data_IF_345027660046
#
_entry.id   IF_345027660046
#
_cell.length_a   1.000
_cell.length_b   1.000
_cell.length_c   1.000
_cell.angle_alpha   90.00
_cell.angle_beta   90.00
_cell.angle_gamma   90.00
#
_symmetry.space_group_name_H-M   'P 1'
#
loop_
_entity.id
_entity.type
_entity.pdbx_description
1 polymer ?
2 non-polymer ?
3 non-polymer ?
4 non-polymer ?
5 non-polymer ?
6 non-polymer ?
7 water ?
#
# COMPACT_ATOMS: atom_id res chain seq x y z
N UNK A 24 31.17 -0.01 -20.94
CA UNK A 24 30.56 -1.30 -21.17
C UNK A 24 29.18 -1.45 -20.57
N UNK A 25 29.07 -1.24 -19.25
CA UNK A 25 27.80 -1.40 -18.54
C UNK A 25 26.75 -0.37 -18.96
N UNK A 26 25.50 -0.81 -19.27
CA UNK A 26 24.50 0.14 -19.75
C UNK A 26 24.04 1.15 -18.70
N UNK A 27 23.75 2.36 -19.16
CA UNK A 27 23.25 3.43 -18.30
C UNK A 27 21.79 3.68 -18.65
N UNK A 28 20.99 4.01 -17.64
CA UNK A 28 19.59 4.31 -17.84
C UNK A 28 19.29 5.62 -17.13
N UNK A 29 18.58 6.54 -17.80
CA UNK A 29 18.17 7.79 -17.20
C UNK A 29 16.70 7.68 -16.84
N UNK A 30 16.37 7.93 -15.58
CA UNK A 30 15.00 8.02 -15.13
C UNK A 30 14.72 9.51 -15.00
N UNK A 31 13.86 10.05 -15.86
CA UNK A 31 13.48 11.45 -15.80
C UNK A 31 12.22 11.49 -14.97
N UNK A 32 12.28 11.96 -13.73
CA UNK A 32 11.12 11.95 -12.84
C UNK A 32 10.56 13.37 -12.61
N UNK A 33 9.35 13.45 -12.06
CA UNK A 33 8.73 14.73 -11.72
C UNK A 33 9.51 15.45 -10.59
N UNK A 34 10.40 14.74 -9.85
CA UNK A 34 11.22 15.31 -8.78
C UNK A 34 12.70 15.53 -9.17
N UNK A 35 13.08 15.18 -10.39
CA UNK A 35 14.46 15.30 -10.84
C UNK A 35 14.91 14.06 -11.60
N UNK A 36 16.15 14.08 -12.07
CA UNK A 36 16.70 13.00 -12.87
C UNK A 36 17.63 12.10 -12.08
N UNK A 37 17.56 10.79 -12.33
CA UNK A 37 18.41 9.81 -11.68
C UNK A 37 19.04 8.99 -12.79
N UNK A 38 20.35 8.82 -12.78
CA UNK A 38 21.03 8.03 -13.77
C UNK A 38 21.57 6.81 -13.10
N UNK A 39 21.34 5.65 -13.71
CA UNK A 39 21.76 4.36 -13.18
C UNK A 39 22.82 3.75 -14.07
N UNK A 40 23.75 3.00 -13.48
CA UNK A 40 24.74 2.21 -14.19
C UNK A 40 24.43 0.78 -13.79
N UNK A 41 24.09 -0.08 -14.77
CA UNK A 41 23.67 -1.45 -14.50
C UNK A 41 24.81 -2.41 -14.62
N UNK A 42 24.86 -3.43 -13.74
CA UNK A 42 25.94 -4.41 -13.67
C UNK A 42 25.62 -5.68 -14.48
N UNK A 43 25.88 -5.62 -15.80
CA UNK A 43 25.62 -6.73 -16.71
C UNK A 43 26.37 -8.03 -16.37
N UNK A 44 27.60 -7.93 -15.84
CA UNK A 44 28.38 -9.13 -15.51
C UNK A 44 27.89 -9.82 -14.23
N UNK A 45 27.47 -9.06 -13.21
CA UNK A 45 27.03 -9.67 -11.95
C UNK A 45 25.53 -9.95 -11.90
N UNK A 46 24.73 -9.31 -12.75
CA UNK A 46 23.28 -9.54 -12.74
C UNK A 46 22.74 -9.55 -14.17
N UNK A 47 23.21 -10.48 -15.03
CA UNK A 47 22.80 -10.46 -16.46
C UNK A 47 21.31 -10.60 -16.71
N UNK A 48 20.64 -11.48 -15.97
CA UNK A 48 19.21 -11.70 -16.15
C UNK A 48 18.46 -10.46 -15.68
N UNK A 49 18.83 -9.92 -14.50
CA UNK A 49 18.16 -8.75 -13.96
C UNK A 49 18.34 -7.53 -14.84
N UNK A 50 19.56 -7.32 -15.35
CA UNK A 50 19.82 -6.17 -16.22
C UNK A 50 19.02 -6.31 -17.52
N UNK A 51 19.02 -7.51 -18.16
CA UNK A 51 18.28 -7.66 -19.42
C UNK A 51 16.78 -7.47 -19.20
N UNK A 52 16.25 -7.97 -18.10
CA UNK A 52 14.83 -7.82 -17.77
C UNK A 52 14.48 -6.35 -17.58
N UNK A 53 15.31 -5.61 -16.84
CA UNK A 53 15.09 -4.19 -16.60
C UNK A 53 15.17 -3.41 -17.91
N UNK A 54 16.18 -3.70 -18.74
CA UNK A 54 16.34 -3.03 -20.03
C UNK A 54 15.15 -3.29 -20.94
N UNK A 55 14.58 -4.51 -20.92
CA UNK A 55 13.42 -4.81 -21.75
C UNK A 55 12.22 -3.91 -21.35
N UNK A 56 11.98 -3.73 -20.05
CA UNK A 56 10.91 -2.86 -19.59
C UNK A 56 11.20 -1.40 -19.99
N UNK A 57 12.45 -0.93 -19.80
CA UNK A 57 12.82 0.43 -20.17
C UNK A 57 12.59 0.66 -21.68
N UNK A 58 13.15 -0.21 -22.52
CA UNK A 58 13.05 -0.06 -23.98
C UNK A 58 11.63 -0.18 -24.50
N UNK A 59 10.78 -0.96 -23.84
CA UNK A 59 9.39 -1.09 -24.27
C UNK A 59 8.46 0.00 -23.69
N UNK A 60 9.03 1.00 -22.99
CA UNK A 60 8.23 2.11 -22.44
C UNK A 60 7.39 1.74 -21.23
N UNK A 61 7.62 0.56 -20.64
CA UNK A 61 6.82 0.10 -19.51
C UNK A 61 6.91 1.05 -18.32
N UNK A 62 8.11 1.57 -18.02
CA UNK A 62 8.25 2.46 -16.85
C UNK A 62 7.73 3.87 -17.07
N UNK A 63 7.43 4.26 -18.32
CA UNK A 63 6.92 5.60 -18.59
C UNK A 63 5.54 5.75 -17.94
N UNK A 64 5.34 6.84 -17.18
CA UNK A 64 4.11 7.11 -16.45
C UNK A 64 3.87 6.15 -15.28
N UNK A 65 4.90 5.45 -14.80
CA UNK A 65 4.79 4.68 -13.55
C UNK A 65 5.25 5.64 -12.43
N UNK A 66 4.91 5.29 -11.19
CA UNK A 66 5.19 6.09 -9.99
C UNK A 66 6.20 5.44 -9.05
N UNK A 67 6.72 6.22 -8.07
CA UNK A 67 7.44 5.68 -6.93
C UNK A 67 6.31 5.53 -5.96
N UNK A 68 5.70 4.35 -5.89
CA UNK A 68 4.50 4.11 -5.11
C UNK A 68 4.73 3.97 -3.61
N UNK A 69 5.98 3.76 -3.16
CA UNK A 69 6.24 3.60 -1.74
C UNK A 69 7.61 4.18 -1.41
N UNK A 70 7.68 5.01 -0.37
CA UNK A 70 8.94 5.62 0.03
C UNK A 70 9.08 5.52 1.55
N UNK A 71 10.31 5.34 2.04
CA UNK A 71 10.59 5.30 3.48
C UNK A 71 11.71 6.31 3.71
N UNK A 72 11.46 7.41 4.43
CA UNK A 72 12.48 8.45 4.55
C UNK A 72 13.80 8.00 5.11
N UNK A 73 14.84 8.40 4.34
CA UNK A 73 16.24 8.11 4.53
C UNK A 73 16.59 6.65 4.30
N UNK A 74 15.65 5.80 3.77
CA UNK A 74 15.93 4.37 3.64
C UNK A 74 15.73 3.76 2.23
N UNK A 75 14.61 4.05 1.57
CA UNK A 75 14.37 3.48 0.23
C UNK A 75 13.27 4.18 -0.51
N UNK A 76 13.26 3.99 -1.84
CA UNK A 76 12.18 4.44 -2.70
C UNK A 76 11.89 3.23 -3.60
N UNK A 77 10.62 2.94 -3.84
CA UNK A 77 10.25 1.77 -4.64
C UNK A 77 9.37 2.20 -5.77
N UNK A 78 9.55 1.59 -6.93
CA UNK A 78 8.75 1.91 -8.10
C UNK A 78 8.67 0.78 -9.08
N UNK A 79 8.22 1.14 -10.27
CA UNK A 79 8.10 0.25 -11.41
C UNK A 79 6.92 -0.70 -11.45
N UNK A 80 5.83 -0.37 -10.75
CA UNK A 80 4.63 -1.21 -10.71
C UNK A 80 3.30 -0.55 -11.03
N UNK A 81 3.14 0.75 -10.75
CA UNK A 81 1.83 1.40 -10.80
C UNK A 81 1.80 2.67 -11.57
N UNK A 82 0.64 2.97 -12.18
CA UNK A 82 0.41 4.23 -12.87
C UNK A 82 0.04 5.31 -11.81
N UNK A 83 -0.14 6.58 -12.22
CA UNK A 83 -0.54 7.66 -11.31
C UNK A 83 -1.87 7.36 -10.63
N UNK A 84 -2.80 6.66 -11.31
CA UNK A 84 -4.10 6.28 -10.75
C UNK A 84 -4.08 4.93 -10.01
N UNK A 85 -2.88 4.43 -9.65
CA UNK A 85 -2.68 3.17 -8.91
C UNK A 85 -3.21 1.90 -9.59
N UNK A 86 -3.32 1.89 -10.92
CA UNK A 86 -3.64 0.66 -11.63
C UNK A 86 -2.27 -0.03 -11.80
N UNK A 87 -2.21 -1.35 -11.58
CA UNK A 87 -0.95 -2.07 -11.67
C UNK A 87 -0.81 -2.54 -13.10
N UNK A 88 0.25 -2.11 -13.78
CA UNK A 88 0.48 -2.54 -15.17
C UNK A 88 0.87 -4.00 -15.13
N UNK A 89 0.41 -4.74 -16.11
CA UNK A 89 0.62 -6.17 -16.18
C UNK A 89 2.06 -6.38 -16.61
N UNK A 90 2.93 -6.97 -15.75
CA UNK A 90 4.33 -7.18 -16.16
C UNK A 90 4.51 -8.49 -16.93
N UNK A 91 5.75 -8.74 -17.37
CA UNK A 91 6.13 -9.97 -18.04
C UNK A 91 6.38 -11.08 -16.98
N UNK A 92 6.66 -12.34 -17.41
CA UNK A 92 6.92 -13.40 -16.44
C UNK A 92 8.08 -13.08 -15.50
N UNK A 93 8.06 -13.64 -14.29
CA UNK A 93 9.14 -13.35 -13.33
C UNK A 93 10.50 -13.90 -13.72
N UNK A 94 11.54 -13.41 -13.03
CA UNK A 94 12.92 -13.80 -13.32
C UNK A 94 13.59 -14.49 -12.15
N UNK A 95 14.69 -15.19 -12.44
CA UNK A 95 15.51 -15.83 -11.43
C UNK A 95 16.10 -14.75 -10.51
N UNK A 96 16.26 -15.12 -9.26
CA UNK A 96 16.85 -14.25 -8.27
C UNK A 96 18.38 -14.32 -8.36
N UNK A 97 19.04 -13.20 -8.61
CA UNK A 97 20.50 -13.17 -8.71
C UNK A 97 21.16 -12.57 -7.46
N UNK A 98 20.50 -12.62 -6.30
CA UNK A 98 21.08 -12.06 -5.09
C UNK A 98 22.29 -12.81 -4.57
N UNK A 99 22.56 -14.03 -5.07
CA UNK A 99 23.80 -14.74 -4.73
C UNK A 99 25.02 -14.18 -5.54
N UNK A 100 24.87 -13.03 -6.22
CA UNK A 100 25.97 -12.42 -6.98
C UNK A 100 26.99 -11.66 -6.10
N UNK A 101 26.79 -11.62 -4.79
CA UNK A 101 27.72 -10.95 -3.89
C UNK A 101 27.55 -9.44 -3.74
N UNK A 102 26.64 -8.81 -4.52
CA UNK A 102 26.42 -7.36 -4.42
C UNK A 102 25.44 -7.08 -3.27
N UNK A 103 25.84 -6.20 -2.34
CA UNK A 103 25.01 -5.87 -1.18
C UNK A 103 24.11 -4.66 -1.47
N UNK A 104 23.02 -4.57 -0.72
CA UNK A 104 22.05 -3.48 -0.81
C UNK A 104 22.59 -2.29 -0.01
N UNK A 105 23.68 -1.70 -0.49
CA UNK A 105 24.28 -0.55 0.16
C UNK A 105 23.66 0.75 -0.38
N UNK A 106 23.87 1.89 0.29
CA UNK A 106 23.32 3.17 -0.19
C UNK A 106 23.73 3.44 -1.66
N UNK A 107 22.75 3.76 -2.49
CA UNK A 107 22.97 4.05 -3.90
C UNK A 107 22.67 2.89 -4.83
N UNK A 108 22.53 1.65 -4.32
CA UNK A 108 22.25 0.51 -5.17
C UNK A 108 20.77 0.44 -5.59
N UNK A 109 20.52 -0.22 -6.73
CA UNK A 109 19.16 -0.51 -7.22
C UNK A 109 19.01 -2.03 -7.19
N UNK A 110 17.88 -2.50 -6.68
CA UNK A 110 17.60 -3.91 -6.52
C UNK A 110 16.18 -4.27 -6.92
N UNK A 111 15.95 -5.54 -7.23
CA UNK A 111 14.64 -6.00 -7.64
C UNK A 111 13.79 -6.33 -6.44
N UNK A 112 12.57 -5.77 -6.45
CA UNK A 112 11.57 -6.09 -5.48
C UNK A 112 10.99 -7.45 -5.91
N UNK A 113 10.43 -8.15 -4.96
CA UNK A 113 9.76 -9.41 -5.23
C UNK A 113 8.84 -9.76 -4.09
N UNK A 114 8.02 -10.81 -4.27
CA UNK A 114 7.14 -11.28 -3.21
C UNK A 114 7.86 -12.47 -2.50
N UNK A 115 7.12 -13.30 -1.72
CA UNK A 115 7.70 -14.37 -0.91
C UNK A 115 8.64 -15.32 -1.64
N UNK A 116 8.25 -15.79 -2.85
CA UNK A 116 9.09 -16.74 -3.57
C UNK A 116 10.34 -16.01 -4.09
N UNK A 117 11.51 -16.64 -3.93
CA UNK A 117 12.75 -16.00 -4.38
C UNK A 117 12.74 -15.61 -5.86
N UNK A 118 12.10 -16.40 -6.73
CA UNK A 118 12.09 -16.14 -8.18
C UNK A 118 10.80 -15.43 -8.66
N UNK A 119 10.27 -14.49 -7.85
CA UNK A 119 9.04 -13.79 -8.22
C UNK A 119 9.24 -12.35 -8.72
N UNK A 120 10.48 -11.85 -8.83
CA UNK A 120 10.67 -10.46 -9.30
C UNK A 120 10.16 -10.30 -10.72
N UNK A 121 9.48 -9.18 -11.00
CA UNK A 121 9.02 -8.86 -12.35
C UNK A 121 9.56 -7.46 -12.74
N UNK A 122 8.81 -6.38 -12.53
CA UNK A 122 9.18 -5.03 -12.95
C UNK A 122 9.54 -4.12 -11.78
N UNK A 123 9.08 -4.41 -10.56
CA UNK A 123 9.30 -3.52 -9.44
C UNK A 123 10.72 -3.53 -8.91
N UNK A 124 11.21 -2.36 -8.57
CA UNK A 124 12.58 -2.19 -8.08
C UNK A 124 12.58 -1.20 -6.93
N UNK A 125 13.71 -1.15 -6.21
CA UNK A 125 13.87 -0.17 -5.15
C UNK A 125 15.30 0.33 -5.16
N UNK A 126 15.46 1.60 -4.79
CA UNK A 126 16.77 2.20 -4.69
C UNK A 126 17.02 2.37 -3.22
N UNK A 127 18.15 1.85 -2.75
CA UNK A 127 18.53 1.96 -1.36
C UNK A 127 19.09 3.35 -1.09
N UNK A 128 18.47 4.06 -0.15
CA UNK A 128 18.92 5.39 0.31
C UNK A 128 19.87 5.23 1.54
N UNK A 129 19.85 4.08 2.19
CA UNK A 129 20.73 3.75 3.31
C UNK A 129 21.23 2.30 3.07
N UNK A 130 22.21 1.83 3.84
CA UNK A 130 22.66 0.45 3.74
C UNK A 130 21.58 -0.42 4.37
N UNK A 131 20.97 -1.37 3.61
CA UNK A 131 19.96 -2.27 4.17
C UNK A 131 20.46 -3.69 4.17
N UNK A 132 21.17 -4.05 5.23
CA UNK A 132 21.70 -5.40 5.36
C UNK A 132 20.59 -6.46 5.45
N UNK A 133 19.39 -6.10 5.91
CA UNK A 133 18.30 -7.09 6.02
C UNK A 133 17.82 -7.58 4.63
N UNK A 134 18.08 -6.81 3.54
CA UNK A 134 17.70 -7.19 2.16
C UNK A 134 18.76 -8.08 1.50
N UNK A 135 19.92 -8.31 2.14
CA UNK A 135 21.01 -9.07 1.52
C UNK A 135 20.84 -10.57 1.58
N UNK A 136 21.39 -11.23 0.58
CA UNK A 136 21.47 -12.69 0.49
C UNK A 136 22.32 -13.19 1.66
N UNK A 137 21.89 -14.28 2.25
CA UNK A 137 22.61 -14.93 3.34
C UNK A 137 22.39 -16.42 3.29
N UNK A 138 22.92 -17.14 4.27
CA UNK A 138 22.74 -18.60 4.34
C UNK A 138 21.29 -18.99 4.69
N UNK A 139 20.50 -18.08 5.31
CA UNK A 139 19.11 -18.39 5.66
C UNK A 139 18.10 -17.47 4.95
N UNK A 140 18.51 -16.47 4.16
CA UNK A 140 17.59 -15.57 3.44
C UNK A 140 18.04 -15.49 2.02
N UNK A 141 17.14 -15.63 0.99
CA UNK A 141 17.67 -15.49 -0.40
C UNK A 141 17.98 -14.03 -0.72
N UNK A 142 17.32 -13.05 -0.09
CA UNK A 142 17.69 -11.66 -0.32
C UNK A 142 17.04 -11.07 -1.56
N UNK A 143 17.41 -9.81 -1.86
CA UNK A 143 16.89 -9.00 -2.96
C UNK A 143 18.06 -8.71 -3.87
N UNK A 144 17.92 -9.03 -5.15
CA UNK A 144 19.00 -8.95 -6.10
C UNK A 144 19.39 -7.54 -6.51
N UNK A 145 20.64 -7.15 -6.23
CA UNK A 145 21.18 -5.85 -6.63
C UNK A 145 21.68 -6.01 -8.08
N UNK A 146 21.31 -5.07 -8.95
CA UNK A 146 21.72 -5.13 -10.36
C UNK A 146 22.30 -3.83 -10.92
N UNK A 147 22.58 -2.85 -10.05
CA UNK A 147 23.15 -1.60 -10.51
C UNK A 147 23.30 -0.57 -9.40
N UNK A 148 23.58 0.66 -9.78
CA UNK A 148 23.76 1.73 -8.81
C UNK A 148 23.46 3.08 -9.42
N UNK A 149 23.15 4.05 -8.55
CA UNK A 149 22.90 5.42 -8.95
C UNK A 149 24.28 6.10 -9.16
N UNK A 150 24.51 6.64 -10.36
CA UNK A 150 25.77 7.34 -10.67
C UNK A 150 25.56 8.86 -10.69
N UNK A 151 24.31 9.34 -10.90
CA UNK A 151 23.99 10.78 -10.85
C UNK A 151 22.57 10.93 -10.29
N UNK A 152 22.33 11.98 -9.54
CA UNK A 152 21.00 12.23 -9.00
C UNK A 152 20.65 11.47 -7.73
N UNK A 153 21.65 11.09 -6.91
CA UNK A 153 21.35 10.46 -5.61
C UNK A 153 20.61 11.48 -4.70
N UNK A 154 20.89 12.78 -4.85
CA UNK A 154 20.16 13.80 -4.10
C UNK A 154 18.67 13.78 -4.46
N UNK A 155 18.31 13.42 -5.71
CA UNK A 155 16.90 13.31 -6.14
C UNK A 155 16.29 12.09 -5.45
N UNK A 156 17.01 10.95 -5.40
CA UNK A 156 16.50 9.77 -4.71
C UNK A 156 16.28 10.07 -3.22
N UNK A 157 17.20 10.80 -2.57
CA UNK A 157 17.05 11.19 -1.16
C UNK A 157 15.83 12.08 -0.99
N UNK A 158 15.67 13.07 -1.88
CA UNK A 158 14.53 13.96 -1.83
C UNK A 158 13.21 13.19 -1.98
N UNK A 159 13.11 12.29 -2.98
CA UNK A 159 11.89 11.48 -3.19
C UNK A 159 11.55 10.70 -1.91
N UNK A 160 12.57 10.18 -1.22
CA UNK A 160 12.33 9.40 0.00
C UNK A 160 11.66 10.21 1.12
N UNK A 161 11.87 11.53 1.13
CA UNK A 161 11.39 12.46 2.14
C UNK A 161 10.05 13.13 1.83
N UNK A 162 9.42 12.87 0.67
CA UNK A 162 8.18 13.56 0.33
C UNK A 162 7.06 13.20 1.32
N UNK A 163 6.08 14.08 1.54
CA UNK A 163 4.95 13.70 2.41
C UNK A 163 4.23 12.45 1.88
N UNK A 164 3.81 11.57 2.80
CA UNK A 164 3.11 10.34 2.44
C UNK A 164 1.81 10.20 3.22
N UNK A 165 0.91 9.31 2.75
CA UNK A 165 -0.29 8.90 3.50
C UNK A 165 0.28 8.10 4.73
N UNK A 166 -0.23 8.24 5.96
CA UNK A 166 0.46 7.67 7.15
C UNK A 166 0.02 6.31 7.67
N UNK A 167 -1.23 5.94 7.49
CA UNK A 167 -1.76 4.70 8.06
C UNK A 167 -2.75 4.07 7.12
N UNK A 168 -2.88 2.74 7.17
CA UNK A 168 -3.85 2.11 6.30
C UNK A 168 -3.24 1.62 5.01
N UNK A 169 -4.12 1.23 4.07
CA UNK A 169 -3.64 0.67 2.80
C UNK A 169 -2.65 1.53 2.01
N UNK A 170 -2.77 2.86 2.14
CA UNK A 170 -1.87 3.78 1.43
C UNK A 170 -0.67 4.21 2.26
N UNK A 171 -0.37 3.53 3.39
CA UNK A 171 0.84 3.87 4.18
C UNK A 171 2.11 3.84 3.27
N UNK A 172 2.94 4.89 3.37
CA UNK A 172 4.19 5.05 2.59
C UNK A 172 3.97 5.55 1.15
N UNK A 173 2.72 5.72 0.70
CA UNK A 173 2.44 6.19 -0.65
C UNK A 173 2.60 7.74 -0.68
N UNK A 174 3.44 8.32 -1.54
CA UNK A 174 3.53 9.80 -1.60
C UNK A 174 2.16 10.46 -1.78
N UNK A 175 1.86 11.52 -1.04
CA UNK A 175 0.57 12.21 -1.15
C UNK A 175 0.41 12.82 -2.54
N UNK A 176 1.51 13.34 -3.14
CA UNK A 176 1.52 13.90 -4.50
C UNK A 176 2.34 12.94 -5.34
N UNK A 177 1.75 12.36 -6.41
CA UNK A 177 2.47 11.34 -7.17
C UNK A 177 3.86 11.76 -7.64
N UNK A 178 4.84 10.88 -7.49
CA UNK A 178 6.20 11.07 -7.98
C UNK A 178 6.26 10.16 -9.18
N UNK A 179 6.33 10.76 -10.37
CA UNK A 179 6.19 10.03 -11.62
C UNK A 179 7.48 9.91 -12.38
N UNK A 180 7.76 8.74 -12.96
CA UNK A 180 8.87 8.57 -13.87
C UNK A 180 8.23 8.93 -15.20
N UNK A 181 8.53 10.11 -15.75
CA UNK A 181 7.95 10.53 -17.04
C UNK A 181 8.56 9.71 -18.18
N UNK A 182 9.86 9.39 -18.09
CA UNK A 182 10.50 8.54 -19.07
C UNK A 182 11.67 7.82 -18.45
N UNK A 183 11.96 6.64 -19.02
CA UNK A 183 13.10 5.81 -18.67
C UNK A 183 13.77 5.52 -20.01
N UNK A 184 15.06 5.84 -20.16
CA UNK A 184 15.74 5.73 -21.43
C UNK A 184 17.12 5.15 -21.27
N UNK A 185 17.50 4.17 -22.10
CA UNK A 185 18.86 3.66 -22.12
C UNK A 185 19.71 4.75 -22.80
N UNK A 186 20.88 5.04 -22.24
CA UNK A 186 21.74 6.09 -22.80
C UNK A 186 22.76 5.53 -23.81
N UNK A 187 23.32 6.38 -24.69
CA UNK A 187 24.36 5.88 -25.62
C UNK A 187 25.56 5.32 -24.86
N UNK A 188 26.18 4.29 -25.41
CA UNK A 188 27.32 3.62 -24.78
C UNK A 188 28.59 4.45 -24.75
N UNK B 24 -31.65 -11.14 2.53
CA UNK B 24 -30.69 -12.18 2.84
C UNK B 24 -29.44 -11.65 3.52
N UNK B 25 -28.72 -10.75 2.86
CA UNK B 25 -27.47 -10.18 3.39
C UNK B 25 -27.71 -9.31 4.64
N UNK B 26 -26.94 -9.52 5.72
CA UNK B 26 -27.20 -8.73 6.94
C UNK B 26 -26.88 -7.26 6.82
N UNK B 27 -27.66 -6.42 7.48
CA UNK B 27 -27.45 -4.97 7.51
C UNK B 27 -26.97 -4.57 8.91
N UNK B 28 -26.08 -3.58 8.99
CA UNK B 28 -25.56 -3.08 10.26
C UNK B 28 -25.69 -1.57 10.27
N UNK B 29 -26.20 -0.99 11.36
CA UNK B 29 -26.30 0.46 11.52
C UNK B 29 -25.18 0.93 12.43
N UNK B 30 -24.36 1.87 11.95
CA UNK B 30 -23.35 2.55 12.75
C UNK B 30 -23.96 3.89 13.11
N UNK B 31 -24.26 4.11 14.38
CA UNK B 31 -24.78 5.39 14.84
C UNK B 31 -23.58 6.19 15.32
N UNK B 32 -23.16 7.21 14.57
CA UNK B 32 -21.94 7.97 14.90
C UNK B 32 -22.28 9.38 15.39
N UNK B 33 -21.29 10.06 16.00
CA UNK B 33 -21.45 11.43 16.44
C UNK B 33 -21.64 12.40 15.24
N UNK B 34 -21.31 11.97 14.00
CA UNK B 34 -21.46 12.76 12.78
C UNK B 34 -22.69 12.36 11.93
N UNK B 35 -23.44 11.34 12.35
CA UNK B 35 -24.57 10.84 11.58
C UNK B 35 -24.60 9.32 11.53
N UNK B 36 -25.61 8.77 10.86
CA UNK B 36 -25.79 7.34 10.78
C UNK B 36 -25.36 6.77 9.43
N UNK B 37 -24.74 5.58 9.45
CA UNK B 37 -24.29 4.90 8.25
C UNK B 37 -24.86 3.49 8.32
N UNK B 38 -25.58 3.03 7.27
CA UNK B 38 -26.11 1.68 7.22
C UNK B 38 -25.29 0.89 6.20
N UNK B 39 -24.83 -0.29 6.58
CA UNK B 39 -24.02 -1.18 5.76
C UNK B 39 -24.82 -2.42 5.37
N UNK B 40 -24.58 -2.96 4.18
CA UNK B 40 -25.13 -4.23 3.71
C UNK B 40 -23.91 -5.11 3.51
N UNK B 41 -23.82 -6.23 4.24
CA UNK B 41 -22.65 -7.12 4.19
C UNK B 41 -22.82 -8.29 3.21
N UNK B 42 -21.76 -8.61 2.46
CA UNK B 42 -21.79 -9.64 1.42
C UNK B 42 -21.41 -11.03 1.96
N UNK B 43 -22.39 -11.74 2.54
CA UNK B 43 -22.21 -13.07 3.11
C UNK B 43 -21.67 -14.11 2.14
N UNK B 44 -22.09 -14.05 0.87
CA UNK B 44 -21.68 -15.04 -0.12
C UNK B 44 -20.25 -14.83 -0.61
N UNK B 45 -19.81 -13.57 -0.78
CA UNK B 45 -18.45 -13.32 -1.27
C UNK B 45 -17.41 -13.15 -0.17
N UNK B 46 -17.83 -12.87 1.07
CA UNK B 46 -16.87 -12.72 2.16
C UNK B 46 -17.44 -13.33 3.45
N UNK B 47 -17.70 -14.66 3.46
CA UNK B 47 -18.35 -15.28 4.63
C UNK B 47 -17.57 -15.17 5.94
N UNK B 48 -16.25 -15.36 5.88
CA UNK B 48 -15.42 -15.28 7.08
C UNK B 48 -15.40 -13.84 7.57
N UNK B 49 -15.19 -12.88 6.65
CA UNK B 49 -15.12 -11.47 7.03
C UNK B 49 -16.44 -10.96 7.60
N UNK B 50 -17.55 -11.36 6.99
CA UNK B 50 -18.87 -10.93 7.49
C UNK B 50 -19.11 -11.52 8.87
N UNK B 51 -18.85 -12.82 9.08
CA UNK B 51 -19.08 -13.42 10.40
C UNK B 51 -18.21 -12.78 11.47
N UNK B 52 -16.96 -12.50 11.14
CA UNK B 52 -16.03 -11.87 12.07
C UNK B 52 -16.53 -10.46 12.45
N UNK B 53 -16.96 -9.68 11.46
CA UNK B 53 -17.47 -8.33 11.69
C UNK B 53 -18.74 -8.39 12.55
N UNK B 54 -19.66 -9.31 12.22
CA UNK B 54 -20.90 -9.46 12.98
C UNK B 54 -20.62 -9.85 14.41
N UNK B 55 -19.61 -10.70 14.66
CA UNK B 55 -19.28 -11.07 16.05
C UNK B 55 -18.85 -9.84 16.86
N UNK B 56 -18.02 -8.96 16.27
CA UNK B 56 -17.62 -7.73 16.96
C UNK B 56 -18.83 -6.82 17.18
N UNK B 57 -19.69 -6.65 16.17
CA UNK B 57 -20.89 -5.82 16.30
C UNK B 57 -21.79 -6.35 17.42
N UNK B 58 -22.13 -7.65 17.38
CA UNK B 58 -23.03 -8.25 18.37
C UNK B 58 -22.46 -8.25 19.78
N UNK B 59 -21.14 -8.33 19.94
CA UNK B 59 -20.53 -8.29 21.26
C UNK B 59 -20.27 -6.85 21.78
N UNK B 60 -20.72 -5.82 21.04
CA UNK B 60 -20.57 -4.44 21.47
C UNK B 60 -19.18 -3.87 21.32
N UNK B 61 -18.28 -4.59 20.62
CA UNK B 61 -16.88 -4.17 20.45
C UNK B 61 -16.76 -2.81 19.77
N UNK B 62 -17.57 -2.50 18.73
CA UNK B 62 -17.46 -1.20 18.04
C UNK B 62 -18.14 -0.04 18.78
N UNK B 63 -18.88 -0.31 19.87
CA UNK B 63 -19.54 0.75 20.61
C UNK B 63 -18.53 1.65 21.32
N UNK B 64 -18.71 2.95 21.19
CA UNK B 64 -17.85 3.96 21.79
C UNK B 64 -16.42 3.90 21.23
N UNK B 65 -16.27 3.59 19.93
CA UNK B 65 -14.96 3.53 19.26
C UNK B 65 -14.83 4.76 18.36
N UNK B 66 -13.62 5.08 17.84
CA UNK B 66 -13.48 6.26 16.98
C UNK B 66 -13.15 5.89 15.53
N UNK B 67 -13.32 6.89 14.62
CA UNK B 67 -12.76 6.81 13.28
C UNK B 67 -11.42 7.50 13.54
N UNK B 68 -10.40 6.69 13.79
CA UNK B 68 -9.09 7.19 14.20
C UNK B 68 -8.25 7.79 13.09
N UNK B 69 -8.60 7.56 11.82
CA UNK B 69 -7.83 8.09 10.72
C UNK B 69 -8.76 8.40 9.57
N UNK B 70 -8.64 9.59 8.99
CA UNK B 70 -9.46 9.96 7.84
C UNK B 70 -8.57 10.60 6.78
N UNK B 71 -8.86 10.34 5.50
CA UNK B 71 -8.11 10.94 4.41
C UNK B 71 -9.17 11.57 3.50
N UNK B 72 -9.22 12.91 3.38
CA UNK B 72 -10.31 13.53 2.63
C UNK B 72 -10.35 13.07 1.15
N UNK B 73 -11.38 12.39 0.67
CA UNK B 73 -11.38 11.89 -0.72
C UNK B 73 -10.67 10.57 -0.94
N UNK B 74 -10.44 9.79 0.13
CA UNK B 74 -9.90 8.44 0.02
C UNK B 74 -10.75 7.52 0.93
N UNK B 75 -10.64 7.67 2.27
CA UNK B 75 -11.28 6.73 3.17
C UNK B 75 -11.35 7.23 4.61
N UNK B 76 -12.15 6.52 5.41
CA UNK B 76 -12.27 6.72 6.84
C UNK B 76 -11.97 5.35 7.45
N UNK B 77 -11.22 5.33 8.57
CA UNK B 77 -10.82 4.07 9.19
C UNK B 77 -11.28 4.03 10.63
N UNK B 78 -11.71 2.87 11.07
CA UNK B 78 -12.13 2.72 12.46
C UNK B 78 -11.98 1.28 12.93
N UNK B 79 -12.57 0.96 14.04
CA UNK B 79 -12.58 -0.39 14.58
C UNK B 79 -11.38 -0.80 15.41
N UNK B 80 -10.61 0.16 15.92
CA UNK B 80 -9.42 -0.20 16.69
C UNK B 80 -9.20 0.52 18.00
N UNK B 81 -9.76 1.73 18.15
CA UNK B 81 -9.54 2.56 19.35
C UNK B 81 -10.82 2.99 20.02
N UNK B 82 -10.76 3.21 21.33
CA UNK B 82 -11.89 3.71 22.11
C UNK B 82 -12.05 5.24 21.88
N UNK B 83 -13.09 5.82 22.46
CA UNK B 83 -13.34 7.25 22.42
C UNK B 83 -12.18 8.12 22.89
N UNK B 84 -11.44 7.68 23.91
CA UNK B 84 -10.27 8.42 24.40
C UNK B 84 -8.97 7.85 23.82
N UNK B 85 -9.05 7.22 22.63
CA UNK B 85 -7.93 6.69 21.88
C UNK B 85 -7.08 5.63 22.57
N UNK B 86 -7.73 4.74 23.32
CA UNK B 86 -7.05 3.58 23.92
C UNK B 86 -7.15 2.43 22.88
N UNK B 87 -6.09 1.66 22.72
CA UNK B 87 -6.08 0.54 21.79
C UNK B 87 -7.00 -0.58 22.32
N UNK B 88 -7.93 -1.11 21.51
CA UNK B 88 -8.81 -2.20 21.97
C UNK B 88 -8.19 -3.58 21.70
N UNK B 89 -8.42 -4.60 22.59
CA UNK B 89 -7.83 -5.94 22.37
C UNK B 89 -8.80 -6.75 21.50
N UNK B 90 -8.46 -7.07 20.26
CA UNK B 90 -9.39 -7.83 19.41
C UNK B 90 -9.24 -9.35 19.57
N UNK B 91 -10.08 -10.09 18.84
CA UNK B 91 -10.04 -11.55 18.80
C UNK B 91 -8.95 -12.02 17.80
N UNK B 92 -8.68 -13.34 17.67
CA UNK B 92 -7.68 -13.79 16.71
C UNK B 92 -7.97 -13.37 15.27
N UNK B 93 -6.91 -13.21 14.47
CA UNK B 93 -7.10 -12.76 13.08
C UNK B 93 -7.79 -13.74 12.16
N UNK B 94 -8.23 -13.24 11.00
CA UNK B 94 -8.97 -14.05 10.02
C UNK B 94 -8.26 -14.18 8.69
N UNK B 95 -8.65 -15.20 7.91
CA UNK B 95 -8.13 -15.42 6.58
C UNK B 95 -8.56 -14.26 5.67
N UNK B 96 -7.67 -13.85 4.75
CA UNK B 96 -7.88 -12.74 3.83
C UNK B 96 -8.76 -13.21 2.67
N UNK B 97 -9.91 -12.56 2.47
CA UNK B 97 -10.82 -12.93 1.38
C UNK B 97 -10.74 -11.96 0.20
N UNK B 98 -9.59 -11.28 0.01
CA UNK B 98 -9.46 -10.31 -1.08
C UNK B 98 -9.46 -10.94 -2.46
N UNK B 99 -9.29 -12.27 -2.57
CA UNK B 99 -9.41 -12.95 -3.85
C UNK B 99 -10.90 -13.19 -4.23
N UNK B 100 -11.86 -12.56 -3.51
CA UNK B 100 -13.29 -12.72 -3.82
C UNK B 100 -13.77 -11.88 -5.04
N UNK B 101 -12.88 -11.11 -5.66
CA UNK B 101 -13.23 -10.31 -6.83
C UNK B 101 -13.88 -8.97 -6.55
N UNK B 102 -14.17 -8.64 -5.29
CA UNK B 102 -14.78 -7.35 -4.94
C UNK B 102 -13.69 -6.28 -4.80
N UNK B 103 -13.83 -5.17 -5.54
CA UNK B 103 -12.85 -4.09 -5.50
C UNK B 103 -13.20 -3.04 -4.47
N UNK B 104 -12.20 -2.28 -4.03
CA UNK B 104 -12.33 -1.21 -3.07
C UNK B 104 -12.83 0.04 -3.79
N UNK B 105 -14.06 -0.03 -4.29
CA UNK B 105 -14.68 1.09 -5.00
C UNK B 105 -15.38 2.02 -3.99
N UNK B 106 -15.77 3.23 -4.42
CA UNK B 106 -16.47 4.16 -3.52
C UNK B 106 -17.72 3.51 -2.91
N UNK B 107 -17.84 3.59 -1.59
CA UNK B 107 -18.97 3.05 -0.85
C UNK B 107 -18.70 1.69 -0.22
N UNK B 108 -17.61 1.00 -0.60
CA UNK B 108 -17.33 -0.32 -0.03
C UNK B 108 -16.69 -0.21 1.37
N UNK B 109 -16.86 -1.29 2.15
CA UNK B 109 -16.21 -1.43 3.46
C UNK B 109 -15.25 -2.63 3.33
N UNK B 110 -14.03 -2.47 3.85
CA UNK B 110 -12.99 -3.47 3.76
C UNK B 110 -12.24 -3.63 5.07
N UNK B 111 -11.57 -4.78 5.23
CA UNK B 111 -10.81 -5.06 6.43
C UNK B 111 -9.40 -4.50 6.35
N UNK B 112 -9.00 -3.75 7.37
CA UNK B 112 -7.64 -3.27 7.47
C UNK B 112 -6.85 -4.42 8.12
N UNK B 113 -5.56 -4.44 7.89
CA UNK B 113 -4.67 -5.47 8.40
C UNK B 113 -3.24 -4.95 8.41
N UNK B 114 -2.34 -5.72 9.00
CA UNK B 114 -0.92 -5.36 8.99
C UNK B 114 -0.25 -6.11 7.82
N UNK B 115 1.10 -6.22 7.79
CA UNK B 115 1.84 -6.80 6.68
C UNK B 115 1.38 -8.18 6.22
N UNK B 116 1.14 -9.11 7.16
CA UNK B 116 0.75 -10.46 6.77
C UNK B 116 -0.66 -10.42 6.21
N UNK B 117 -0.90 -11.12 5.11
CA UNK B 117 -2.23 -11.13 4.49
C UNK B 117 -3.34 -11.60 5.44
N UNK B 118 -3.06 -12.56 6.35
CA UNK B 118 -4.07 -13.11 7.24
C UNK B 118 -4.03 -12.47 8.65
N UNK B 119 -3.76 -11.16 8.74
CA UNK B 119 -3.67 -10.48 10.04
C UNK B 119 -4.87 -9.61 10.39
N UNK B 120 -5.93 -9.54 9.54
CA UNK B 120 -7.08 -8.69 9.87
C UNK B 120 -7.76 -9.15 11.13
N UNK B 121 -8.16 -8.20 11.99
CA UNK B 121 -8.87 -8.51 13.22
C UNK B 121 -10.18 -7.67 13.21
N UNK B 122 -10.21 -6.47 13.82
CA UNK B 122 -11.40 -5.67 13.97
C UNK B 122 -11.40 -4.39 13.12
N UNK B 123 -10.22 -3.89 12.69
CA UNK B 123 -10.19 -2.61 11.99
C UNK B 123 -10.70 -2.70 10.59
N UNK B 124 -11.43 -1.66 10.17
CA UNK B 124 -12.02 -1.62 8.86
C UNK B 124 -11.87 -0.21 8.30
N UNK B 125 -12.12 -0.06 7.00
CA UNK B 125 -12.14 1.24 6.37
C UNK B 125 -13.25 1.28 5.35
N UNK B 126 -13.84 2.47 5.19
CA UNK B 126 -14.87 2.69 4.20
C UNK B 126 -14.24 3.55 3.13
N UNK B 127 -14.31 3.09 1.89
CA UNK B 127 -13.75 3.83 0.78
C UNK B 127 -14.71 4.95 0.38
N UNK B 128 -14.26 6.20 0.38
CA UNK B 128 -15.07 7.32 -0.13
C UNK B 128 -14.68 7.67 -1.60
N UNK B 129 -13.62 7.04 -2.14
CA UNK B 129 -13.26 7.13 -3.55
C UNK B 129 -12.86 5.71 -4.00
N UNK B 130 -12.68 5.49 -5.33
CA UNK B 130 -12.22 4.19 -5.79
C UNK B 130 -10.74 4.13 -5.44
N UNK B 131 -10.33 3.18 -4.61
CA UNK B 131 -8.94 3.07 -4.16
C UNK B 131 -8.31 1.79 -4.69
N UNK B 132 -7.86 1.82 -5.96
CA UNK B 132 -7.27 0.67 -6.65
C UNK B 132 -6.02 0.13 -5.96
N UNK B 133 -5.26 0.96 -5.18
CA UNK B 133 -4.06 0.46 -4.51
C UNK B 133 -4.38 -0.57 -3.42
N UNK B 134 -5.60 -0.59 -2.90
CA UNK B 134 -5.99 -1.55 -1.89
C UNK B 134 -6.48 -2.89 -2.48
N UNK B 135 -6.60 -3.00 -3.81
CA UNK B 135 -7.15 -4.21 -4.45
C UNK B 135 -6.18 -5.36 -4.58
N UNK B 136 -6.72 -6.58 -4.67
CA UNK B 136 -5.91 -7.77 -4.81
C UNK B 136 -5.23 -7.76 -6.16
N UNK B 137 -3.98 -8.19 -6.17
CA UNK B 137 -3.21 -8.25 -7.39
C UNK B 137 -2.05 -9.21 -7.28
N UNK B 138 -1.25 -9.25 -8.34
CA UNK B 138 -0.10 -10.16 -8.42
C UNK B 138 0.99 -9.87 -7.38
N UNK B 139 1.32 -8.59 -7.14
CA UNK B 139 2.42 -8.24 -6.24
C UNK B 139 2.01 -7.83 -4.81
N UNK B 140 0.71 -7.73 -4.55
CA UNK B 140 0.22 -7.34 -3.23
C UNK B 140 -1.10 -8.02 -3.02
N UNK B 141 -1.30 -8.69 -1.87
CA UNK B 141 -2.50 -9.48 -1.60
C UNK B 141 -3.83 -8.70 -1.48
N UNK B 142 -3.78 -7.41 -1.19
CA UNK B 142 -4.98 -6.59 -1.12
C UNK B 142 -5.71 -6.60 0.21
N UNK B 143 -6.80 -5.81 0.28
CA UNK B 143 -7.58 -5.61 1.48
C UNK B 143 -8.98 -6.12 1.13
N UNK B 144 -9.47 -7.04 1.94
CA UNK B 144 -10.72 -7.74 1.66
C UNK B 144 -11.97 -6.90 1.82
N UNK B 145 -12.73 -6.73 0.72
CA UNK B 145 -14.00 -6.01 0.74
C UNK B 145 -15.09 -7.00 1.18
N UNK B 146 -15.92 -6.60 2.14
CA UNK B 146 -16.97 -7.49 2.65
C UNK B 146 -18.37 -6.85 2.72
N UNK B 147 -18.55 -5.68 2.13
CA UNK B 147 -19.87 -5.02 2.16
C UNK B 147 -19.85 -3.65 1.54
N UNK B 148 -20.93 -2.91 1.72
CA UNK B 148 -21.06 -1.58 1.16
C UNK B 148 -22.01 -0.72 1.94
N UNK B 149 -21.88 0.60 1.80
CA UNK B 149 -22.74 1.57 2.44
C UNK B 149 -24.03 1.66 1.59
N UNK B 150 -25.18 1.43 2.22
CA UNK B 150 -26.48 1.52 1.52
C UNK B 150 -27.23 2.80 1.92
N UNK B 151 -26.92 3.40 3.09
CA UNK B 151 -27.51 4.68 3.53
C UNK B 151 -26.45 5.45 4.32
N UNK B 152 -26.45 6.77 4.20
CA UNK B 152 -25.51 7.60 4.95
C UNK B 152 -24.12 7.72 4.33
N UNK B 153 -24.00 7.58 3.00
CA UNK B 153 -22.70 7.81 2.35
C UNK B 153 -22.29 9.30 2.51
N UNK B 154 -23.27 10.24 2.58
CA UNK B 154 -22.98 11.65 2.85
C UNK B 154 -22.31 11.82 4.23
N UNK B 155 -22.66 10.96 5.20
CA UNK B 155 -22.04 11.01 6.53
C UNK B 155 -20.59 10.51 6.41
N UNK B 156 -20.34 9.43 5.65
CA UNK B 156 -18.97 8.94 5.46
C UNK B 156 -18.11 10.01 4.76
N UNK B 157 -18.67 10.72 3.76
CA UNK B 157 -17.96 11.80 3.06
C UNK B 157 -17.65 12.93 4.04
N UNK B 158 -18.64 13.33 4.89
CA UNK B 158 -18.49 14.38 5.92
C UNK B 158 -17.37 14.02 6.90
N UNK B 159 -17.37 12.77 7.37
CA UNK B 159 -16.34 12.32 8.31
C UNK B 159 -14.93 12.41 7.67
N UNK B 160 -14.82 12.07 6.38
CA UNK B 160 -13.51 12.12 5.70
C UNK B 160 -12.90 13.51 5.63
N UNK B 161 -13.76 14.54 5.63
CA UNK B 161 -13.38 15.95 5.49
C UNK B 161 -13.21 16.70 6.81
N UNK B 162 -13.38 16.06 7.98
CA UNK B 162 -13.25 16.81 9.24
C UNK B 162 -11.82 17.31 9.43
N UNK B 163 -11.62 18.42 10.16
CA UNK B 163 -10.26 18.87 10.43
C UNK B 163 -9.44 17.79 11.17
N UNK B 164 -8.17 17.65 10.80
CA UNK B 164 -7.27 16.66 11.41
C UNK B 164 -6.02 17.34 11.92
N UNK B 165 -5.26 16.66 12.80
CA UNK B 165 -3.99 17.16 13.27
C UNK B 165 -3.03 17.27 12.09
N UNK B 166 -2.08 18.21 12.21
CA UNK B 166 -1.08 18.51 11.19
C UNK B 166 0.27 17.86 11.53
N UNK B 167 0.62 17.80 12.83
CA UNK B 167 1.93 17.29 13.29
C UNK B 167 2.08 15.76 13.12
N UNK B 168 3.07 15.39 12.30
CA UNK B 168 3.51 14.05 11.89
C UNK B 168 2.83 12.78 12.39
N UNK B 169 3.10 12.35 13.64
CA UNK B 169 2.53 11.08 14.12
C UNK B 169 1.01 10.98 14.02
N UNK B 170 0.28 12.05 14.32
CA UNK B 170 -1.18 12.01 14.28
C UNK B 170 -1.79 12.84 13.13
N UNK B 171 -1.11 12.94 11.95
CA UNK B 171 -1.55 13.77 10.81
C UNK B 171 -2.97 13.48 10.26
N UNK B 172 -3.45 12.24 10.27
CA UNK B 172 -4.79 11.92 9.76
C UNK B 172 -5.81 11.70 10.89
N UNK B 173 -5.47 12.00 12.16
CA UNK B 173 -6.39 11.82 13.26
C UNK B 173 -7.36 13.02 13.33
N UNK B 174 -8.69 12.83 13.37
CA UNK B 174 -9.59 14.00 13.53
C UNK B 174 -9.27 14.83 14.78
N UNK B 175 -9.24 16.17 14.66
CA UNK B 175 -8.95 17.06 15.78
C UNK B 175 -10.00 16.86 16.90
N UNK B 176 -11.26 16.75 16.51
CA UNK B 176 -12.36 16.48 17.43
C UNK B 176 -12.76 15.02 17.19
N UNK B 177 -12.93 14.20 18.24
CA UNK B 177 -13.24 12.77 18.02
C UNK B 177 -14.55 12.49 17.27
N UNK B 178 -14.50 11.55 16.32
CA UNK B 178 -15.68 11.08 15.58
C UNK B 178 -15.91 9.72 16.16
N UNK B 179 -17.01 9.55 16.89
CA UNK B 179 -17.26 8.34 17.67
C UNK B 179 -18.38 7.51 17.11
N UNK B 180 -18.23 6.18 17.08
CA UNK B 180 -19.31 5.27 16.75
C UNK B 180 -19.92 5.05 18.12
N UNK B 181 -21.09 5.63 18.41
CA UNK B 181 -21.73 5.44 19.71
C UNK B 181 -22.26 4.01 19.81
N UNK B 182 -22.80 3.46 18.72
CA UNK B 182 -23.25 2.09 18.71
C UNK B 182 -23.18 1.53 17.30
N UNK B 183 -23.02 0.20 17.22
CA UNK B 183 -23.07 -0.57 15.98
C UNK B 183 -24.05 -1.70 16.29
N UNK B 184 -25.06 -1.92 15.43
CA UNK B 184 -26.03 -2.98 15.68
C UNK B 184 -26.49 -3.62 14.39
N UNK B 185 -26.78 -4.93 14.44
CA UNK B 185 -27.32 -5.68 13.31
C UNK B 185 -28.80 -5.34 13.26
N UNK B 186 -29.34 -5.10 12.06
CA UNK B 186 -30.74 -4.74 11.91
C UNK B 186 -31.64 -5.96 11.66
N UNK B 187 -32.96 -5.86 11.95
CA UNK B 187 -33.85 -7.00 11.65
C UNK B 187 -33.83 -7.34 10.16
N UNK B 188 -33.95 -8.63 9.84
CA UNK B 188 -33.87 -9.11 8.46
C UNK B 188 -35.05 -8.72 7.61
#
# INVERSE_FOLDING_TARGET
MGSSHHHHHHSSGLVPRGSHMAKGDPHVLLTTSAGNIELELDSQKAPVSVQNFLDYVNNGFYNNTTFHSVIPGYMIQGGGYTEDMQQKQPNPPIKNEADNGLRNTRGTIAMMRTEDKDSATSQFFINVADNAYADHGQTRYGFAVFGKVVKGMDVADKISQVPTHDVGPYQSVPSKPVVILSATVLPGSGC
MGSSHHHHHHSSGLVPRGSHMAKGDPHVLLTTSAGNIELELDSQKAPVSVQNFLDYVNNGFYNNTTFHSVIPGYMIQGGGYTEDMQQKQPNPPIKNEADNGLRNTRGTIAMMRTEDKDSATSQFFINVADNAYADHGQTRYGFAVFGKVVKGMDVADKISQVPTHDVGPYQSVPSKPVVILSATVLPGSGC
#
